data_IF_358014491050
#
_entry.id   IF_358014491050
#
_cell.length_a   1.000
_cell.length_b   1.000
_cell.length_c   1.000
_cell.angle_alpha   90.00
_cell.angle_beta   90.00
_cell.angle_gamma   90.00
#
_symmetry.space_group_name_H-M   'P 1'
#
loop_
_entity.id
_entity.type
_entity.pdbx_description
1 polymer ?
#
# COMPACT_ATOMS: atom_id res chain seq x y z
N UNK A 1 -8.94 -13.97 2.09
CA UNK A 1 -8.37 -13.51 0.60
C UNK A 1 -9.96 -13.99 -0.14
N UNK A 2 -10.36 -14.50 -0.09
CA UNK A 2 -11.79 -14.97 -0.90
C UNK A 2 -12.41 -14.30 -0.92
N UNK A 3 -13.03 -13.45 0.40
CA UNK A 3 -14.14 -12.35 0.94
C UNK A 3 -13.13 -11.24 1.16
N UNK A 4 -11.70 -10.90 0.91
CA UNK A 4 -11.04 -9.65 1.41
C UNK A 4 -11.56 -9.56 2.71
N UNK A 5 -11.96 -10.00 3.53
CA UNK A 5 -11.85 -9.92 5.28
C UNK A 5 -10.52 -9.40 5.61
N UNK A 6 -10.10 -8.96 6.45
CA UNK A 6 -9.32 -8.87 7.22
C UNK A 6 -8.78 -8.91 8.76
N UNK A 7 -10.46 -8.82 9.43
CA UNK A 7 -10.58 -8.36 10.93
C UNK A 7 -10.01 -9.68 11.44
N UNK A 8 -9.79 -11.22 10.66
CA UNK A 8 -8.60 -12.12 11.54
C UNK A 8 -7.68 -12.10 11.17
N UNK A 9 -7.29 -11.06 10.56
CA UNK A 9 -5.76 -11.35 10.39
C UNK A 9 -4.81 -10.26 11.39
N UNK A 10 -3.76 -11.01 11.96
CA UNK A 10 -2.99 -10.37 13.08
C UNK A 10 -2.26 -9.19 12.44
N UNK A 11 -2.07 -8.23 13.35
CA UNK A 11 -1.20 -6.89 13.12
C UNK A 11 0.37 -7.37 12.49
N UNK A 12 0.77 -7.90 12.95
CA UNK A 12 2.23 -8.57 12.61
C UNK A 12 1.69 -8.97 11.22
N UNK A 13 1.22 -9.44 10.89
CA UNK A 13 0.98 -10.24 9.47
C UNK A 13 0.74 -8.97 8.38
N UNK A 14 -0.08 -8.01 8.86
CA UNK A 14 -0.15 -7.04 8.04
C UNK A 14 1.01 -6.02 7.42
N UNK A 15 1.76 -5.93 8.97
CA UNK A 15 2.89 -5.45 8.63
C UNK A 15 4.24 -5.98 7.82
N UNK A 16 4.39 -7.45 8.04
CA UNK A 16 4.89 -8.42 7.56
C UNK A 16 4.61 -7.90 5.49
N UNK A 17 3.66 -8.19 5.39
CA UNK A 17 3.07 -8.07 3.77
C UNK A 17 3.23 -6.36 3.46
N UNK A 18 2.60 -5.47 4.11
CA UNK A 18 3.22 -4.03 3.84
C UNK A 18 4.60 -3.59 3.28
N UNK A 19 5.31 -4.39 3.86
CA UNK A 19 6.89 -4.21 4.27
C UNK A 19 7.74 -4.98 2.87
N UNK A 20 6.65 -6.14 2.71
CA UNK A 20 7.35 -6.91 1.41
C UNK A 20 6.43 -6.15 0.21
N UNK A 21 5.61 -5.46 0.58
CA UNK A 21 4.97 -4.37 -0.72
C UNK A 21 3.94 -5.37 -1.11
N UNK A 22 3.28 -6.45 -0.39
CA UNK A 22 2.46 -7.65 -0.96
C UNK A 22 1.09 -7.24 -0.55
N UNK A 23 0.51 -6.24 0.44
CA UNK A 23 -0.61 -5.84 1.23
C UNK A 23 -2.00 -5.73 0.69
N UNK A 24 -2.15 -5.81 -0.99
CA UNK A 24 -2.90 -5.69 -2.06
C UNK A 24 -3.30 -7.16 -2.30
N UNK A 25 -2.32 -8.29 -1.69
CA UNK A 25 -2.74 -10.10 -2.06
C UNK A 25 -4.53 -9.95 -0.94
N UNK A 26 -3.71 -9.46 0.58
CA UNK A 26 -4.51 -10.08 1.82
C UNK A 26 -5.91 -8.82 1.48
N UNK A 27 -6.29 -8.06 0.25
CA UNK A 27 -7.46 -7.76 0.25
C UNK A 27 -8.16 -7.68 -1.58
N UNK A 28 -9.61 -8.07 -1.48
CA UNK A 28 -9.53 -8.77 -3.18
C UNK A 28 -9.52 -7.98 -4.16
N UNK A 29 -8.81 -7.93 -5.05
CA UNK A 29 -8.44 -7.23 -5.75
C UNK A 29 -8.59 -7.27 -7.41
N UNK A 30 -8.41 -6.51 -8.20
CA UNK A 30 -9.00 -6.92 -9.97
C UNK A 30 -8.25 -7.95 -10.48
N UNK A 31 -6.99 -8.88 -9.99
CA UNK A 31 -6.72 -10.48 -10.03
C UNK A 31 -7.32 -11.01 -9.62
N UNK A 32 -7.99 -11.05 -8.60
CA UNK A 32 -8.86 -12.31 -7.71
C UNK A 32 -10.02 -12.66 -9.27
N UNK A 33 -11.03 -11.66 -9.18
CA UNK A 33 -11.63 -10.87 -10.03
C UNK A 33 -11.25 -11.80 -11.71
N UNK A 34 -9.98 -11.13 -11.92
CA UNK A 34 -9.56 -11.85 -13.10
C UNK A 34 -9.25 -13.39 -13.32
N UNK A 35 -8.63 -13.77 -12.31
CA UNK A 35 -8.62 -15.24 -12.04
C UNK A 35 -10.30 -16.19 -12.20
N UNK A 36 -11.20 -15.77 -11.21
CA UNK A 36 -12.98 -15.93 -10.79
C UNK A 36 -13.18 -15.98 -12.48
N UNK A 37 -12.80 -15.15 -13.40
CA UNK A 37 -13.80 -14.33 -14.57
C UNK A 37 -13.24 -15.67 -15.78
N UNK A 38 -12.35 -16.23 -15.44
CA UNK A 38 -11.35 -17.00 -16.37
C UNK A 38 -11.62 -18.38 -15.78
N UNK A 39 -11.36 -18.83 -14.54
CA UNK A 39 -12.12 -20.43 -13.93
C UNK A 39 -13.32 -20.33 -14.69
N UNK A 40 -14.61 -19.31 -14.04
CA UNK A 40 -15.91 -19.26 -14.76
C UNK A 40 -16.06 -19.60 -16.20
N UNK A 41 -15.05 -19.11 -17.16
CA UNK A 41 -15.58 -19.00 -18.69
C UNK A 41 -15.08 -20.31 -19.15
N UNK A 42 -14.36 -21.36 -18.34
CA UNK A 42 -13.64 -22.25 -18.56
C UNK A 42 -14.33 -23.53 -18.44
N UNK A 43 -15.05 -22.97 -17.17
CA UNK A 43 -16.46 -23.96 -16.68
C UNK A 43 -17.45 -23.64 -17.51
N UNK A 44 -18.04 -22.88 -17.97
CA UNK A 44 -19.01 -22.57 -18.58
C UNK A 44 -18.73 -22.73 -20.26
N UNK A 45 -17.52 -23.00 -20.27
CA UNK A 45 -17.04 -23.52 -22.07
C UNK A 45 -17.63 -24.67 -21.97
N UNK A 46 -16.87 -25.51 -21.07
CA UNK A 46 -17.64 -27.25 -20.93
C UNK A 46 -18.62 -27.53 -21.42
N UNK A 47 -19.30 -26.71 -21.14
CA UNK A 47 -21.41 -26.84 -21.19
C UNK A 47 -21.71 -26.01 -22.56
N UNK A 48 -22.33 -27.30 -23.60
CA UNK A 48 -23.04 -26.73 -24.47
C UNK A 48 -24.06 -25.56 -24.38
N UNK A 49 -23.62 -24.47 -23.86
CA UNK A 49 -24.67 -23.65 -23.78
C UNK A 49 -23.94 -22.46 -25.11
N UNK A 50 -24.97 -21.60 -25.93
CA UNK A 50 -25.19 -20.62 -26.72
C UNK A 50 -24.16 -19.79 -25.71
N UNK A 51 -23.01 -19.12 -26.67
CA UNK A 51 -22.24 -18.17 -26.26
C UNK A 51 -23.08 -16.86 -25.49
N UNK A 52 -23.88 -16.31 -25.92
CA UNK A 52 -24.38 -14.80 -25.16
C UNK A 52 -24.75 -15.44 -23.74
N UNK A 53 -25.52 -16.95 -23.92
CA UNK A 53 -25.67 -17.59 -21.89
C UNK A 53 -24.72 -17.55 -21.29
N UNK A 54 -24.16 -18.03 -22.02
CA UNK A 54 -22.51 -18.33 -21.50
C UNK A 54 -21.87 -16.71 -20.77
N UNK A 55 -21.82 -16.03 -21.59
CA UNK A 55 -21.34 -14.17 -21.31
C UNK A 55 -22.27 -13.50 -20.14
N UNK A 56 -23.81 -13.82 -20.47
CA UNK A 56 -24.76 -13.57 -19.33
C UNK A 56 -24.31 -14.02 -18.25
N UNK A 57 -24.35 -15.26 -17.87
CA UNK A 57 -24.13 -16.07 -16.73
C UNK A 57 -22.85 -15.23 -15.90
N UNK A 58 -21.73 -15.29 -16.70
CA UNK A 58 -20.37 -14.67 -16.58
C UNK A 58 -20.93 -13.12 -15.04
N UNK A 59 -20.94 -12.40 -15.91
CA UNK A 59 -21.79 -11.20 -15.52
C UNK A 59 -22.40 -11.23 -14.72
N UNK A 60 -23.47 -12.20 -14.47
CA UNK A 60 -24.37 -11.83 -13.30
C UNK A 60 -23.10 -12.64 -11.91
N UNK A 61 -22.77 -13.78 -12.12
CA UNK A 61 -21.85 -14.14 -11.29
C UNK A 61 -20.73 -13.11 -10.91
N UNK A 62 -20.25 -12.52 -11.53
CA UNK A 62 -19.34 -11.31 -11.62
C UNK A 62 -20.11 -10.24 -10.51
N UNK A 63 -21.11 -9.84 -10.63
CA UNK A 63 -21.83 -8.75 -10.03
C UNK A 63 -22.34 -9.23 -8.77
N UNK A 64 -22.71 -10.73 -8.47
CA UNK A 64 -23.03 -11.25 -6.98
C UNK A 64 -21.87 -11.12 -6.27
N UNK A 65 -20.82 -11.94 -7.18
CA UNK A 65 -19.39 -11.42 -6.77
C UNK A 65 -18.95 -10.28 -5.94
N UNK A 66 -19.40 -9.41 -6.65
CA UNK A 66 -18.77 -7.81 -6.36
C UNK A 66 -19.70 -7.39 -5.33
N UNK A 67 -20.91 -7.59 -5.34
CA UNK A 67 -21.98 -7.73 -3.92
C UNK A 67 -21.59 -8.23 -2.38
N UNK A 68 -21.06 -9.73 -2.55
CA UNK A 68 -20.56 -10.71 -1.73
C UNK A 68 -19.26 -9.41 -1.26
N UNK A 69 -18.48 -9.04 -1.93
CA UNK A 69 -17.21 -8.38 -1.29
C UNK A 69 -17.39 -7.24 -0.66
N UNK A 70 -18.90 -6.72 -1.04
CA UNK A 70 -19.06 -5.53 -0.25
C UNK A 70 -18.94 -4.06 -1.15
N UNK A 71 -18.86 -4.41 -2.46
CA UNK A 71 -18.46 -3.31 -3.56
C UNK A 71 -17.19 -3.00 -3.56
N UNK A 72 -16.27 -3.49 -3.03
CA UNK A 72 -14.77 -2.64 -2.57
C UNK A 72 -14.76 -2.08 -3.89
N UNK A 73 -13.63 -1.18 -4.22
CA UNK A 73 -13.49 -0.22 -5.43
C UNK A 73 -12.45 -0.88 -6.39
N UNK A 74 -11.80 -1.84 -5.85
CA UNK A 74 -10.79 -2.76 -6.99
C UNK A 74 -11.76 -3.40 -7.59
N UNK A 75 -12.77 -4.24 -6.74
CA UNK A 75 -14.07 -5.35 -7.17
C UNK A 75 -14.64 -4.58 -8.22
N UNK A 76 -14.92 -3.45 -8.00
CA UNK A 76 -16.55 -2.54 -8.63
C UNK A 76 -15.46 -2.60 -9.94
N UNK A 77 -14.32 -1.62 -9.89
CA UNK A 77 -13.67 -1.34 -11.26
C UNK A 77 -13.53 -2.70 -12.08
N UNK A 78 -13.02 -3.69 -11.16
CA UNK A 78 -13.22 -4.96 -12.55
C UNK A 78 -13.91 -5.39 -12.81
N UNK A 79 -14.94 -5.53 -12.40
CA UNK A 79 -16.27 -6.13 -12.60
C UNK A 79 -16.89 -5.15 -14.23
N UNK A 80 -17.15 -4.09 -13.74
CA UNK A 80 -17.44 -3.00 -14.44
C UNK A 80 -16.47 -2.97 -15.89
N UNK A 81 -15.41 -3.26 -15.51
CA UNK A 81 -14.38 -3.37 -17.09
C UNK A 81 -14.73 -4.32 -17.53
N UNK A 82 -14.68 -5.81 -16.90
CA UNK A 82 -15.47 -7.20 -17.81
C UNK A 82 -16.44 -6.85 -18.00
N UNK A 83 -17.90 -6.18 -17.57
CA UNK A 83 -19.11 -6.31 -18.25
C UNK A 83 -18.53 -5.07 -19.64
N UNK A 84 -18.12 -4.02 -19.90
CA UNK A 84 -17.61 -3.38 -20.69
C UNK A 84 -16.85 -3.93 -22.13
N UNK A 85 -15.87 -4.72 -22.27
CA UNK A 85 -14.82 -5.79 -22.78
C UNK A 85 -16.01 -6.79 -23.23
N UNK A 86 -16.75 -7.12 -22.45
CA UNK A 86 -17.49 -8.61 -23.01
C UNK A 86 -18.94 -7.59 -23.82
N UNK A 87 -19.25 -6.98 -23.00
CA UNK A 87 -20.11 -6.41 -24.14
C UNK A 87 -19.84 -5.63 -25.39
N UNK A 88 -18.94 -4.63 -25.42
CA UNK A 88 -18.12 -4.61 -26.94
C UNK A 88 -18.15 -5.74 -27.85
N UNK A 89 -17.56 -7.07 -26.91
CA UNK A 89 -16.95 -7.83 -27.99
C UNK A 89 -18.79 -9.05 -28.58
N UNK A 90 -19.94 -8.16 -28.03
CA UNK A 90 -21.00 -8.88 -28.23
C UNK A 90 -21.59 -8.02 -29.27
N UNK A 91 -21.54 -6.44 -29.48
CA UNK A 91 -21.76 -5.75 -30.10
C UNK A 91 -20.38 -5.70 -31.56
N UNK A 92 -19.48 -6.21 -31.66
CA UNK A 92 -18.33 -6.26 -32.48
C UNK A 92 -18.04 -5.01 -32.31
N UNK A 93 -17.63 -4.04 -31.35
CA UNK A 93 -16.54 -2.66 -31.20
C UNK A 93 -15.48 -3.41 -30.59
N UNK A 94 -14.56 -2.57 -31.31
CA UNK A 94 -13.63 -2.44 -30.20
C UNK A 94 -12.92 -2.21 -29.11
N UNK A 95 -12.47 -2.95 -28.70
CA UNK A 95 -11.71 -2.99 -27.11
C UNK A 95 -10.53 -2.22 -26.52
N UNK A 96 -11.15 -0.62 -25.65
CA UNK A 96 -10.04 -0.49 -25.49
C UNK A 96 -9.79 0.05 -24.04
N UNK A 97 -9.01 -0.66 -23.49
CA UNK A 97 -9.25 -0.85 -21.95
C UNK A 97 -8.81 0.32 -21.32
N UNK A 98 -8.13 1.54 -21.68
CA UNK A 98 -8.12 3.12 -21.47
C UNK A 98 -9.48 3.60 -21.07
N UNK A 99 -10.18 3.56 -21.93
CA UNK A 99 -12.26 3.93 -21.99
C UNK A 99 -12.52 3.08 -21.38
N UNK A 100 -12.39 1.82 -21.13
CA UNK A 100 -13.29 0.81 -19.85
C UNK A 100 -12.69 1.49 -18.86
N UNK A 101 -11.38 1.97 -18.66
CA UNK A 101 -10.83 2.19 -17.00
C UNK A 101 -11.34 3.67 -16.23
N UNK A 102 -11.31 4.60 -17.95
CA UNK A 102 -11.87 5.90 -17.20
C UNK A 102 -13.77 5.97 -16.96
N UNK A 103 -14.53 5.00 -17.99
CA UNK A 103 -15.80 4.86 -18.03
C UNK A 103 -16.13 3.94 -16.96
N UNK A 104 -15.35 3.20 -16.16
CA UNK A 104 -15.38 2.59 -14.89
C UNK A 104 -15.60 3.59 -14.15
N UNK A 105 -14.63 4.54 -13.67
CA UNK A 105 -14.25 5.66 -12.79
C UNK A 105 -15.31 6.26 -12.78
N UNK A 106 -15.46 6.76 -13.84
CA UNK A 106 -16.68 7.66 -14.39
C UNK A 106 -18.35 7.26 -13.76
N UNK A 107 -18.55 6.14 -13.33
CA UNK A 107 -19.43 5.31 -13.13
C UNK A 107 -19.60 5.82 -11.69
N UNK A 108 -18.73 5.29 -10.90
CA UNK A 108 -18.14 4.74 -9.98
C UNK A 108 -18.03 6.10 -8.97
N UNK A 109 -17.54 7.08 -9.79
CA UNK A 109 -17.64 8.70 -8.53
C UNK A 109 -18.88 9.14 -8.94
N UNK A 110 -19.75 8.85 -10.02
CA UNK A 110 -21.41 9.05 -10.32
C UNK A 110 -22.40 9.02 -9.03
N UNK A 111 -21.78 7.54 -8.62
CA UNK A 111 -22.95 6.95 -7.42
C UNK A 111 -21.59 7.80 -6.17
N UNK A 112 -20.70 7.44 -5.75
CA UNK A 112 -20.01 8.39 -4.84
C UNK A 112 -19.06 8.87 -5.13
N UNK A 113 -18.94 10.60 -5.06
CA UNK A 113 -17.94 11.12 -5.05
C UNK A 113 -16.91 10.90 -4.78
N UNK A 114 -17.35 11.24 -2.97
CA UNK A 114 -16.35 11.29 -1.97
C UNK A 114 -15.50 9.85 -1.77
N UNK A 115 -15.42 8.76 -2.68
CA UNK A 115 -14.50 8.27 -3.00
C UNK A 115 -13.39 8.19 -3.44
N UNK A 116 -13.14 9.84 -4.15
CA UNK A 116 -11.67 9.83 -4.10
C UNK A 116 -10.52 10.15 -3.19
N UNK A 117 -11.35 9.89 -1.97
CA UNK A 117 -10.34 9.82 -0.84
C UNK A 117 -10.64 9.03 -0.19
N UNK A 118 -10.65 7.83 -0.58
CA UNK A 118 -9.99 6.25 -0.64
C UNK A 118 -8.78 5.97 -1.24
N UNK A 119 -7.87 5.57 -0.49
CA UNK A 119 -6.52 5.58 -1.11
C UNK A 119 -6.63 3.82 -1.76
N UNK A 120 -7.68 3.50 -2.00
CA UNK A 120 -8.09 1.71 -2.23
C UNK A 120 -8.52 1.96 -3.64
N UNK A 121 -9.57 3.27 -4.22
CA UNK A 121 -9.92 3.79 -5.13
C UNK A 121 -8.94 4.37 -6.04
N UNK A 122 -7.95 5.27 -5.58
CA UNK A 122 -6.90 5.97 -6.16
C UNK A 122 -6.13 4.60 -6.67
N UNK A 123 -5.30 4.17 -5.90
CA UNK A 123 -4.18 3.03 -5.96
C UNK A 123 -4.73 2.23 -6.82
N UNK A 124 -6.28 1.19 -7.09
CA UNK A 124 -6.75 0.90 -7.78
C UNK A 124 -6.46 1.53 -9.57
N UNK A 125 -7.08 2.27 -9.84
CA UNK A 125 -7.18 2.87 -11.03
C UNK A 125 -6.18 3.28 -11.54
N UNK A 126 -4.84 4.10 -10.76
CA UNK A 126 -4.08 4.47 -11.17
C UNK A 126 -2.91 3.24 -11.16
N UNK A 127 -2.97 2.09 -10.50
CA UNK A 127 -1.83 1.05 -10.64
C UNK A 127 -2.71 0.27 -12.03
N UNK A 128 -3.75 0.38 -12.81
CA UNK A 128 -4.13 -0.22 -13.81
C UNK A 128 -3.84 0.57 -15.02
N UNK A 129 -3.92 1.86 -15.00
CA UNK A 129 -3.60 2.99 -15.84
C UNK A 129 -2.17 2.55 -16.20
N UNK A 130 -1.40 2.50 -15.09
CA UNK A 130 -0.13 2.17 -15.30
C UNK A 130 0.63 0.83 -15.98
N UNK A 131 -0.35 -0.24 -15.66
CA UNK A 131 -0.32 -1.26 -16.14
C UNK A 131 -0.54 -1.81 -17.38
N UNK A 132 -1.50 -1.29 -18.07
CA UNK A 132 -2.09 -0.91 -19.64
C UNK A 132 -0.76 -0.27 -19.81
N UNK A 133 -0.77 0.97 -19.63
CA UNK A 133 0.48 2.09 -20.45
C UNK A 133 1.68 1.92 -20.57
N UNK A 134 1.97 1.98 -19.37
CA UNK A 134 3.74 1.46 -19.37
C UNK A 134 3.98 0.43 -19.54
N UNK A 135 3.57 -0.65 -18.76
CA UNK A 135 3.97 -1.94 -19.01
C UNK A 135 4.29 -2.35 -20.52
N UNK A 136 3.84 -2.48 -21.09
CA UNK A 136 4.33 -2.17 -23.05
C UNK A 136 5.30 -2.01 -23.17
N UNK A 137 5.74 -0.70 -22.83
CA UNK A 137 7.34 0.15 -22.83
C UNK A 137 8.38 -0.43 -22.19
N UNK A 138 8.02 -1.18 -21.22
CA UNK A 138 9.01 -1.73 -20.46
C UNK A 138 9.12 -3.25 -21.20
N UNK A 139 8.50 -3.76 -21.12
CA UNK A 139 8.94 -5.06 -21.87
C UNK A 139 9.47 -4.76 -23.08
N UNK A 140 9.34 -3.68 -23.86
CA UNK A 140 10.52 -3.66 -25.28
C UNK A 140 11.65 -2.87 -24.66
N UNK A 141 11.79 -2.33 -23.68
CA UNK A 141 13.12 -2.17 -22.99
C UNK A 141 13.70 -3.42 -22.39
N UNK A 142 13.07 -4.17 -21.69
CA UNK A 142 13.41 -5.59 -21.22
C UNK A 142 13.43 -6.82 -22.49
N UNK A 143 13.82 -6.27 -23.94
CA UNK A 143 13.70 -7.10 -24.68
C UNK A 143 14.79 -8.53 -24.29
N UNK A 144 16.03 -8.42 -23.66
CA UNK A 144 16.99 -8.74 -23.26
C UNK A 144 16.78 -9.97 -22.04
N UNK A 145 15.79 -9.87 -21.77
CA UNK A 145 14.92 -10.88 -20.67
C UNK A 145 14.35 -12.28 -20.67
N UNK A 146 14.33 -13.15 -20.41
CA UNK A 146 13.83 -14.17 -20.53
C UNK A 146 11.93 -13.72 -20.54
N UNK A 147 11.00 -14.38 -21.54
CA UNK A 147 9.90 -14.19 -21.74
C UNK A 147 9.17 -14.43 -20.13
N UNK A 148 9.32 -15.36 -19.78
CA UNK A 148 8.45 -15.94 -18.31
C UNK A 148 8.83 -14.52 -17.38
N UNK A 149 10.10 -14.17 -17.16
CA UNK A 149 10.62 -12.91 -16.59
C UNK A 149 10.26 -11.70 -16.53
N UNK A 150 10.49 -11.69 -18.20
CA UNK A 150 9.91 -10.36 -18.80
C UNK A 150 8.81 -9.91 -18.47
N UNK A 151 7.83 -10.28 -18.25
CA UNK A 151 6.15 -9.99 -18.49
C UNK A 151 5.81 -9.83 -17.10
N UNK A 152 6.24 -10.25 -16.09
CA UNK A 152 5.74 -10.46 -14.53
C UNK A 152 6.84 -8.82 -14.08
N UNK A 153 8.22 -9.31 -14.20
CA UNK A 153 8.95 -7.61 -13.69
C UNK A 153 8.43 -6.52 -14.74
N UNK A 154 7.83 -6.24 -15.88
CA UNK A 154 7.58 -5.27 -16.65
C UNK A 154 6.24 -4.82 -15.97
N UNK A 155 5.10 -5.45 -15.52
CA UNK A 155 3.91 -5.35 -14.67
C UNK A 155 4.46 -4.96 -13.62
N UNK A 156 4.84 -5.68 -12.26
CA UNK A 156 5.86 -5.29 -11.22
C UNK A 156 5.93 -3.41 -11.44
N UNK A 157 6.70 -3.73 -12.29
CA UNK A 157 8.10 -1.95 -12.07
C UNK A 157 6.88 -1.15 -12.68
N UNK A 158 5.45 -1.10 -13.71
CA UNK A 158 5.04 -0.60 -14.16
C UNK A 158 4.02 -0.10 -12.51
N UNK A 159 3.54 -0.98 -12.05
CA UNK A 159 2.41 -0.85 -10.96
C UNK A 159 3.64 -0.46 -9.99
N UNK A 160 4.48 -0.87 -9.62
CA UNK A 160 5.69 0.27 -8.54
C UNK A 160 5.69 1.73 -8.92
N UNK A 161 5.78 2.19 -9.97
CA UNK A 161 5.73 3.39 -10.65
C UNK A 161 4.96 4.09 -10.34
N UNK A 162 3.43 3.64 -10.72
CA UNK A 162 2.21 3.73 -10.69
C UNK A 162 1.72 4.24 -8.99
N UNK A 163 2.14 3.58 -8.29
CA UNK A 163 2.03 3.74 -6.72
C UNK A 163 2.88 4.32 -5.67
N UNK A 164 3.87 4.41 -6.69
CA UNK A 164 5.15 5.36 -5.73
C UNK A 164 5.02 6.56 -4.89
N UNK A 165 4.53 7.20 -5.75
CA UNK A 165 4.11 8.56 -4.94
C UNK A 165 2.79 8.39 -3.38
N UNK A 166 2.04 7.83 -4.27
CA UNK A 166 0.56 7.72 -3.51
C UNK A 166 0.83 6.64 -2.13
N UNK A 167 1.48 5.80 -2.08
CA UNK A 167 2.42 4.98 -1.59
C UNK A 167 2.81 5.65 -0.37
N UNK A 168 3.88 6.73 -0.67
CA UNK A 168 4.24 7.90 0.31
C UNK A 168 3.34 8.49 0.63
N UNK A 169 2.46 9.39 -0.05
CA UNK A 169 1.59 10.43 0.78
C UNK A 169 0.30 9.02 1.56
N UNK A 170 -0.13 8.57 1.27
CA UNK A 170 -1.04 7.71 2.35
C UNK A 170 -0.39 6.63 3.54
N UNK A 171 0.85 6.39 3.13
CA UNK A 171 1.43 5.02 3.43
C UNK A 171 2.59 5.76 4.59
N UNK A 172 3.41 6.77 4.11
CA UNK A 172 4.92 6.88 4.22
C UNK A 172 6.20 6.34 4.57
N UNK A 173 5.42 5.12 3.64
CA UNK A 173 6.24 4.00 3.43
C UNK A 173 6.15 3.53 2.35
N UNK A 174 7.47 3.10 1.12
CA UNK A 174 7.77 2.54 0.25
C UNK A 174 8.20 1.47 -0.06
N UNK A 175 7.54 0.31 -0.41
CA UNK A 175 8.11 -1.11 -0.47
C UNK A 175 9.03 -1.05 -1.79
N UNK A 176 10.53 -1.45 -1.53
CA UNK A 176 11.23 -1.79 -2.63
C UNK A 176 11.01 -2.46 -3.48
N UNK A 177 11.34 -3.76 -2.26
CA UNK A 177 11.22 -5.04 -2.96
C UNK A 177 9.98 -5.79 -3.73
N UNK A 178 9.03 -5.01 -3.39
CA UNK A 178 7.65 -5.12 -4.17
C UNK A 178 7.74 -5.52 -5.25
N UNK A 179 8.57 -5.28 -6.35
CA UNK A 179 8.93 -5.22 -7.81
C UNK A 179 9.53 -6.60 -7.87
N UNK A 180 10.22 -7.39 -6.98
CA UNK A 180 10.59 -8.64 -7.37
C UNK A 180 9.79 -9.73 -6.34
N UNK A 181 9.17 -9.47 -4.97
CA UNK A 181 8.72 -9.78 -4.61
C UNK A 181 7.12 -10.44 -5.18
N UNK A 182 6.57 -9.37 -5.69
CA UNK A 182 5.64 -9.79 -6.81
C UNK A 182 5.46 -10.34 -7.99
N UNK A 183 6.85 -11.03 -8.34
CA UNK A 183 7.03 -12.08 -9.20
C UNK A 183 6.68 -13.36 -8.42
N UNK A 184 7.07 -13.94 -7.41
CA UNK A 184 6.87 -15.16 -7.06
C UNK A 184 5.40 -15.34 -6.37
N UNK A 185 4.84 -14.20 -5.53
CA UNK A 185 3.66 -13.89 -4.61
C UNK A 185 2.67 -13.85 -5.98
N UNK A 186 2.26 -13.62 -6.91
CA UNK A 186 1.58 -13.23 -7.87
C UNK A 186 1.00 -14.52 -8.26
N UNK A 187 1.57 -15.49 -8.56
CA UNK A 187 1.48 -16.38 -9.37
C UNK A 187 0.82 -17.87 -7.68
N UNK A 188 1.57 -17.80 -6.80
CA UNK A 188 0.79 -18.64 -5.68
C UNK A 188 -0.36 -17.91 -4.91
N UNK A 189 -0.37 -16.63 -5.10
CA UNK A 189 -1.69 -15.78 -4.90
C UNK A 189 -3.08 -16.73 -6.24
N UNK A 190 -2.72 -16.50 -7.08
CA UNK A 190 -3.91 -17.14 -7.93
C UNK A 190 -3.56 -19.11 -7.75
N UNK A 191 -2.94 -19.39 -7.26
CA UNK A 191 -3.06 -20.85 -7.01
C UNK A 191 -4.00 -21.03 -5.79
N UNK A 192 -3.10 -19.77 -4.28
CA UNK A 192 -4.28 -20.31 -3.43
C UNK A 192 -5.75 -19.73 -3.32
N UNK A 193 -6.00 -18.23 -4.47
CA UNK A 193 -7.54 -18.33 -4.78
C UNK A 193 -8.10 -19.28 -5.50
N UNK A 194 -7.56 -20.30 -6.70
CA UNK A 194 -8.38 -20.81 -6.97
C UNK A 194 -8.46 -22.24 -5.57
N UNK A 195 -7.47 -23.05 -5.69
CA UNK A 195 -7.60 -23.47 -4.55
C UNK A 195 -9.05 -23.63 -3.39
N UNK A 196 -8.92 -22.41 -3.26
CA UNK A 196 -9.82 -21.99 -2.25
C UNK A 196 -11.43 -21.56 -2.77
N UNK A 197 -11.65 -21.54 -3.87
CA UNK A 197 -12.95 -21.22 -4.91
C UNK A 197 -13.39 -23.54 -4.67
N UNK A 198 -11.99 -23.78 -5.04
CA UNK A 198 -12.06 -25.70 -5.32
C UNK A 198 -12.65 -26.20 -3.90
N UNK A 199 -12.03 -25.39 -3.23
CA UNK A 199 -12.49 -26.15 -1.35
C UNK A 199 -13.78 -25.56 -0.91
N UNK A 200 -14.11 -24.59 -1.00
CA UNK A 200 -15.65 -23.88 -1.12
C UNK A 200 -16.65 -24.51 -1.66
N UNK A 201 -16.41 -24.67 -3.20
CA UNK A 201 -17.52 -26.10 -3.89
C UNK A 201 -17.37 -27.41 -3.46
N UNK A 202 -15.92 -27.82 -3.32
CA UNK A 202 -16.31 -29.49 -2.58
C UNK A 202 -16.83 -29.53 -1.50
N UNK A 203 -16.60 -28.56 -0.58
CA UNK A 203 -17.24 -28.35 0.94
C UNK A 203 -18.95 -28.47 1.31
N UNK A 204 -19.47 -28.08 -0.69
CA UNK A 204 -20.79 -28.46 -0.68
C UNK A 204 -21.15 -29.63 -0.64
N UNK A 205 -20.47 -30.38 -1.25
CA UNK A 205 -20.66 -31.83 -1.09
C UNK A 205 -20.02 -32.68 -0.19
N UNK A 206 -18.90 -32.12 -0.08
CA UNK A 206 -18.26 -33.42 1.28
C UNK A 206 -17.24 -32.46 1.84
N UNK A 207 -17.44 -32.63 3.37
CA UNK A 207 -16.32 -31.93 3.83
C UNK A 207 -15.12 -32.34 3.87
N UNK A 208 -14.93 -33.90 4.31
CA UNK A 208 -13.80 -34.35 4.47
C UNK A 208 -13.06 -34.26 3.04
N UNK A 209 -13.29 -34.27 1.68
CA UNK A 209 -12.71 -34.14 0.71
C UNK A 209 -12.40 -32.31 0.51
N UNK A 210 -13.02 -31.26 1.44
CA UNK A 210 -12.92 -30.30 1.28
C UNK A 210 -11.53 -29.94 1.96
N UNK A 211 -11.52 -30.70 3.58
CA UNK A 211 -10.43 -30.97 4.08
C UNK A 211 -8.85 -30.74 3.53
N UNK A 212 -9.23 -32.29 2.56
CA UNK A 212 -7.89 -32.25 1.63
C UNK A 212 -7.06 -31.01 1.23
N UNK A 213 -8.07 -30.73 -0.07
CA UNK A 213 -8.02 -29.38 -0.56
C UNK A 213 -7.27 -28.16 0.43
N UNK A 214 -8.29 -28.34 1.77
CA UNK A 214 -7.76 -26.90 2.41
C UNK A 214 -6.54 -27.34 2.74
N UNK A 215 -5.61 -28.14 3.09
CA UNK A 215 -5.02 -28.51 3.49
C UNK A 215 -3.84 -28.29 2.26
N UNK A 216 -3.77 -28.38 1.04
CA UNK A 216 -3.04 -28.23 -0.12
C UNK A 216 -3.44 -26.75 0.18
N UNK A 217 -4.15 -25.86 0.31
CA UNK A 217 -4.05 -24.35 0.27
C UNK A 217 -3.37 -24.19 1.28
N UNK A 218 -3.55 -24.24 2.80
CA UNK A 218 -2.66 -23.64 4.07
C UNK A 218 -1.04 -24.38 3.68
N UNK A 219 -0.55 -25.19 2.63
CA UNK A 219 0.54 -24.97 2.44
C UNK A 219 1.03 -24.06 1.49
N UNK A 220 -0.05 -23.68 0.18
CA UNK A 220 0.56 -22.71 -0.49
C UNK A 220 0.33 -21.17 0.33
N UNK A 221 -0.56 -21.22 1.42
CA UNK A 221 -1.06 -19.92 2.27
C UNK A 221 0.56 -19.58 3.10
N UNK A 222 1.14 -21.12 3.78
CA UNK A 222 2.72 -21.06 4.30
C UNK A 222 3.53 -20.42 3.85
N UNK A 223 4.26 -21.22 2.34
CA UNK A 223 4.76 -21.20 1.67
C UNK A 223 4.56 -19.48 0.96
N UNK A 224 3.86 -18.72 1.28
CA UNK A 224 3.69 -17.31 0.72
C UNK A 224 3.86 -16.35 1.35
N UNK A 225 3.37 -16.91 2.75
CA UNK A 225 3.86 -16.07 4.57
C UNK A 225 5.40 -16.22 4.92
N UNK A 226 5.47 -17.09 4.27
CA UNK A 226 7.68 -17.12 4.38
C UNK A 226 8.06 -16.31 3.38
N UNK A 227 8.07 -16.50 2.29
CA UNK A 227 8.39 -15.56 1.15
C UNK A 227 7.92 -14.32 1.14
N UNK A 228 6.84 -13.87 2.03
CA UNK A 228 6.52 -12.47 2.56
C UNK A 228 7.27 -12.05 3.71
N UNK A 229 7.70 -13.22 4.53
CA UNK A 229 8.81 -12.89 5.75
C UNK A 229 10.00 -12.92 5.45
N UNK A 230 10.90 -13.37 4.27
CA UNK A 230 11.85 -13.60 3.91
C UNK A 230 12.00 -12.03 3.56
N UNK A 231 11.58 -11.89 2.75
CA UNK A 231 11.63 -10.23 1.53
C UNK A 231 11.19 -8.74 2.90
N UNK A 232 10.37 -8.98 4.02
CA UNK A 232 10.27 -7.81 4.65
C UNK A 232 11.82 -8.03 5.46
N UNK A 233 11.95 -8.92 6.04
CA UNK A 233 13.78 -9.17 6.11
C UNK A 233 14.73 -8.74 6.22
N UNK A 234 14.38 -8.15 4.61
CA UNK A 234 15.97 -8.17 4.01
C UNK A 234 15.82 -6.23 4.32
N UNK A 235 17.53 -5.77 4.21
CA UNK A 235 18.08 -4.96 4.52
C UNK A 235 17.56 -3.69 3.10
N UNK A 236 16.65 -2.70 3.43
CA UNK A 236 15.72 -2.02 2.32
C UNK A 236 14.52 -2.31 1.82
N UNK A 237 13.85 -3.64 2.36
CA UNK A 237 12.94 -4.30 1.56
C UNK A 237 11.84 -2.92 1.68
N UNK A 238 11.60 -1.83 2.65
CA UNK A 238 10.90 -0.22 2.31
C UNK A 238 11.40 0.73 3.07
N UNK A 239 11.48 1.57 2.71
CA UNK A 239 12.12 2.91 2.96
C UNK A 239 11.00 3.57 3.93
N UNK A 240 10.87 4.17 4.66
CA UNK A 240 10.57 5.72 4.89
C UNK A 240 10.76 7.14 4.27
N UNK A 241 9.37 7.45 3.79
CA UNK A 241 9.31 8.40 3.17
C UNK A 241 8.78 10.19 3.77
N UNK A 242 8.63 11.01 3.61
CA UNK A 242 7.99 11.95 4.35
C UNK A 242 7.19 12.15 3.21
N UNK A 243 5.70 12.77 3.45
CA UNK A 243 4.90 12.83 2.66
C UNK A 243 4.96 14.03 1.43
N UNK A 244 5.21 13.51 0.49
CA UNK A 244 5.29 14.26 -0.60
C UNK A 244 3.94 15.66 -0.60
N UNK A 245 4.30 16.49 -1.04
CA UNK A 245 2.73 17.52 -1.28
C UNK A 245 2.29 17.50 -2.56
N UNK A 246 0.95 17.77 -2.68
CA UNK A 246 0.05 17.16 -3.97
C UNK A 246 0.66 18.29 -5.52
N UNK A 247 1.39 18.72 -5.35
CA UNK A 247 2.26 19.47 -6.09
C UNK A 247 3.30 18.51 -6.97
N UNK A 248 3.93 17.85 -5.73
CA UNK A 248 5.28 17.27 -6.29
C UNK A 248 4.34 15.69 -7.22
N UNK A 249 3.37 15.54 -6.38
CA UNK A 249 2.53 14.26 -6.99
C UNK A 249 2.09 14.50 -8.42
N UNK A 250 1.60 15.30 -8.43
CA UNK A 250 0.75 16.04 -9.62
C UNK A 250 2.31 16.17 -10.63
N UNK A 251 3.10 16.55 -10.33
CA UNK A 251 4.55 16.72 -11.23
C UNK A 251 4.95 15.26 -11.60
N UNK A 252 4.96 14.49 -10.46
CA UNK A 252 5.66 13.35 -10.93
C UNK A 252 4.54 12.91 -12.02
N UNK A 253 3.55 12.47 -11.98
CA UNK A 253 2.65 12.18 -12.76
C UNK A 253 2.59 12.17 -14.26
N UNK A 254 2.17 13.89 -14.29
CA UNK A 254 2.99 14.90 -15.41
C UNK A 254 3.96 14.04 -16.65
N UNK A 255 4.97 13.88 -15.70
CA UNK A 255 5.83 13.34 -15.75
C UNK A 255 6.27 11.96 -16.66
N UNK A 256 5.35 11.36 -16.00
CA UNK A 256 5.33 9.68 -16.46
C UNK A 256 4.67 9.64 -17.58
N UNK A 257 3.57 10.65 -17.66
CA UNK A 257 2.55 10.16 -18.88
C UNK A 257 2.75 11.15 -19.78
N UNK A 258 4.11 12.11 -19.81
CA UNK A 258 4.77 12.44 -21.28
C UNK A 258 6.04 11.71 -21.22
N UNK A 259 6.59 11.12 -20.50
CA UNK A 259 7.28 9.64 -21.27
C UNK A 259 6.72 8.90 -21.75
N UNK A 260 5.64 8.19 -21.45
CA UNK A 260 5.10 7.17 -21.93
C UNK A 260 4.54 8.04 -23.28
N UNK A 261 3.87 9.26 -23.57
CA UNK A 261 3.47 9.74 -24.94
C UNK A 261 4.39 9.28 -25.93
N UNK A 262 5.48 10.10 -25.62
CA UNK A 262 7.08 10.27 -26.23
C UNK A 262 7.29 8.83 -27.02
N UNK A 263 7.11 7.65 -26.02
CA UNK A 263 7.33 5.90 -26.51
C UNK A 263 6.37 5.71 -26.97
N UNK A 264 5.06 6.11 -27.19
CA UNK A 264 4.00 5.55 -28.13
C UNK A 264 3.96 6.74 -29.43
N UNK A 265 4.43 7.76 -29.38
CA UNK A 265 4.98 8.54 -30.41
C UNK A 265 6.27 7.77 -31.59
N UNK A 266 5.76 6.78 -32.57
CA UNK A 266 6.25 6.68 -33.57
C UNK A 266 7.71 7.36 -33.92
N UNK A 267 7.31 8.64 -34.14
CA UNK A 267 7.75 9.90 -35.03
C UNK A 267 9.37 10.00 -34.53
N UNK A 268 9.51 10.16 -33.21
CA UNK A 268 10.66 10.87 -32.56
C UNK A 268 11.58 8.89 -33.04
N UNK A 269 12.86 9.63 -33.41
CA UNK A 269 14.03 8.67 -33.26
C UNK A 269 14.24 8.49 -31.72
N UNK A 270 14.82 6.74 -31.57
CA UNK A 270 15.00 6.41 -30.37
C UNK A 270 16.05 7.56 -29.50
N UNK A 271 17.01 8.16 -30.35
CA UNK A 271 18.34 8.94 -29.58
C UNK A 271 17.08 10.45 -29.24
N UNK A 272 16.61 10.49 -29.76
CA UNK A 272 15.62 12.07 -29.31
C UNK A 272 15.06 11.33 -28.08
N UNK A 273 14.01 10.49 -27.92
CA UNK A 273 13.68 9.39 -26.95
C UNK A 273 14.09 9.56 -25.55
N UNK A 274 15.28 9.00 -25.56
CA UNK A 274 16.82 9.14 -24.50
C UNK A 274 16.91 10.36 -23.92
N UNK A 275 16.99 11.38 -24.64
CA UNK A 275 17.49 12.81 -24.64
C UNK A 275 16.24 13.81 -24.17
N UNK A 276 14.88 13.95 -24.65
CA UNK A 276 13.92 14.49 -24.10
C UNK A 276 13.62 13.33 -22.78
N UNK A 277 13.75 12.50 -22.82
CA UNK A 277 12.80 11.50 -21.21
C UNK A 277 14.39 12.15 -20.17
N UNK A 278 15.48 12.02 -20.46
CA UNK A 278 16.75 12.46 -19.54
C UNK A 278 16.48 14.01 -18.98
N UNK A 279 16.28 14.76 -20.08
CA UNK A 279 15.88 16.07 -19.58
C UNK A 279 14.85 16.45 -19.16
N UNK A 280 14.01 15.53 -19.10
CA UNK A 280 12.90 16.10 -18.22
C UNK A 280 13.22 15.28 -17.18
N UNK A 281 13.15 14.23 -17.09
CA UNK A 281 14.10 13.92 -15.66
C UNK A 281 14.77 14.48 -14.50
N UNK A 282 16.01 15.20 -15.38
CA UNK A 282 16.73 16.29 -14.26
C UNK A 282 15.91 17.29 -14.43
N UNK A 283 15.45 17.57 -15.25
CA UNK A 283 14.70 19.14 -14.50
C UNK A 283 13.92 18.70 -13.34
N UNK A 284 12.98 17.51 -13.00
CA UNK A 284 12.45 17.23 -11.84
C UNK A 284 12.94 16.79 -10.83
N UNK A 285 14.31 16.07 -10.92
CA UNK A 285 14.92 15.90 -9.80
C UNK A 285 15.61 16.93 -9.33
N UNK A 286 15.92 18.28 -10.37
CA UNK A 286 16.16 19.06 -9.62
C UNK A 286 15.17 19.70 -8.77
N UNK A 287 13.76 20.09 -9.45
CA UNK A 287 12.64 20.49 -8.47
C UNK A 287 12.45 19.93 -7.00
N UNK A 288 12.68 18.40 -7.25
CA UNK A 288 12.61 17.74 -5.84
C UNK A 288 13.55 18.42 -5.07
N UNK A 289 14.73 17.81 -5.35
CA UNK A 289 15.96 19.04 -5.03
C UNK A 289 16.01 20.11 -4.25
N UNK A 290 15.79 20.99 -4.72
CA UNK A 290 14.79 22.80 -4.61
C UNK A 290 14.17 22.75 -3.46
N UNK A 291 12.66 21.54 -3.56
CA UNK A 291 11.86 21.80 -2.91
C UNK A 291 12.31 21.14 -1.34
N UNK A 292 13.04 20.04 -1.25
CA UNK A 292 13.55 19.08 -0.41
C UNK A 292 14.99 19.84 0.55
N UNK A 293 15.63 20.61 0.28
CA UNK A 293 16.32 21.07 0.48
C UNK A 293 16.16 23.00 0.64
N UNK A 294 15.08 23.23 0.41
CA UNK A 294 14.49 24.77 0.70
C UNK A 294 14.22 24.96 2.61
N UNK A 295 15.35 25.37 2.95
CA UNK A 295 14.53 25.48 4.56
C UNK A 295 13.75 26.45 5.00
N UNK A 296 12.69 25.03 5.44
CA UNK A 296 11.79 25.57 6.05
C UNK A 296 12.33 26.17 7.52
N UNK A 297 12.61 27.33 7.77
CA UNK A 297 13.54 27.81 9.63
C UNK A 297 12.59 27.98 10.13
N UNK A 298 11.30 27.99 10.19
CA UNK A 298 10.41 28.45 10.77
C UNK A 298 9.63 27.44 12.07
N UNK A 299 10.04 28.09 13.43
CA UNK A 299 9.72 27.08 14.20
C UNK A 299 8.28 27.13 14.04
N UNK A 300 7.51 25.52 14.48
CA UNK A 300 5.96 25.09 14.59
C UNK A 300 6.13 24.54 16.01
N UNK A 301 4.85 25.00 16.28
CA UNK A 301 4.39 23.67 17.10
C UNK A 301 2.74 23.33 17.00
N UNK A 302 3.15 21.65 16.99
CA UNK A 302 2.09 21.14 16.37
C UNK A 302 1.17 20.38 17.39
N UNK A 303 -0.24 20.63 18.01
CA UNK A 303 -0.59 19.87 18.36
C UNK A 303 -1.14 18.68 18.19
N UNK A 304 -0.77 17.22 18.14
CA UNK A 304 -1.38 16.16 17.52
C UNK A 304 -2.30 15.67 18.41
N UNK A 305 -3.52 15.12 17.36
CA UNK A 305 -4.52 15.18 18.19
C UNK A 305 -4.39 13.75 18.46
N UNK A 306 -4.05 13.22 19.66
CA UNK A 306 -4.50 11.69 20.11
C UNK A 306 -5.10 11.09 20.60
N UNK A 307 -6.29 12.04 20.97
CA UNK A 307 -7.71 11.08 21.87
C UNK A 307 -7.36 12.27 23.50
N UNK A 308 -7.12 11.42 23.80
CA UNK A 308 -6.78 11.39 25.53
C UNK A 308 -5.28 11.75 25.92
N UNK A 309 -4.82 12.96 26.84
CA UNK A 309 -3.28 13.58 27.23
C UNK A 309 -3.26 14.42 26.19
N UNK A 310 -1.67 14.91 26.14
CA UNK A 310 -1.03 15.69 25.41
C UNK A 310 0.06 14.89 24.49
N UNK A 311 0.38 15.18 23.37
CA UNK A 311 0.98 14.74 22.50
C UNK A 311 1.43 16.24 21.56
N UNK A 312 2.38 16.81 21.85
CA UNK A 312 3.21 18.05 20.96
C UNK A 312 4.35 17.93 20.76
N UNK A 313 4.64 18.05 19.42
CA UNK A 313 5.76 18.26 18.14
C UNK A 313 6.21 19.54 18.09
N UNK A 314 7.81 20.31 18.81
CA UNK A 314 8.18 21.19 18.41
C UNK A 314 8.87 21.40 16.83
N UNK A 315 9.05 21.48 16.16
CA UNK A 315 9.80 21.79 14.81
C UNK A 315 10.53 23.19 15.05
N UNK A 316 11.45 22.72 15.69
CA UNK A 316 12.78 24.29 15.86
C UNK A 316 13.46 24.43 14.45
N UNK A 317 14.27 25.49 14.54
CA UNK A 317 15.06 25.42 13.63
C UNK A 317 16.63 24.39 13.51
N UNK A 318 17.54 24.36 12.66
CA UNK A 318 17.95 23.43 11.67
C UNK A 318 17.60 21.90 12.54
N UNK A 319 16.12 21.90 12.13
CA UNK A 319 15.60 20.77 12.28
C UNK A 319 15.64 19.88 13.47
N UNK A 320 15.69 20.96 14.47
CA UNK A 320 15.97 20.17 16.23
C UNK A 320 13.83 20.30 16.33
N UNK A 321 14.07 18.39 16.86
CA UNK A 321 12.42 17.86 17.21
C UNK A 321 11.99 17.79 18.36
N UNK A 322 11.67 18.29 19.09
CA UNK A 322 10.99 17.90 20.58
C UNK A 322 9.75 17.49 20.12
N UNK A 323 9.53 16.37 21.40
CA UNK A 323 8.28 15.74 21.05
C UNK A 323 8.35 15.67 23.03
N UNK A 324 6.97 16.42 23.50
CA UNK A 324 6.10 16.70 24.07
C UNK A 324 4.92 15.33 24.68
N UNK A 325 5.36 14.45 25.65
CA UNK A 325 4.45 13.65 25.29
C UNK A 325 3.53 12.72 24.41
N UNK A 326 2.81 12.01 24.79
CA UNK A 326 2.73 10.66 23.31
C UNK A 326 1.23 10.58 22.93
N UNK A 327 0.19 11.22 24.05
CA UNK A 327 -0.94 10.79 24.53
C UNK A 327 -1.33 9.18 25.03
N UNK A 328 -2.83 8.42 25.00
CA UNK A 328 -2.57 7.29 25.61
C UNK A 328 -4.46 7.19 25.54
N UNK A 329 -4.53 5.94 25.55
CA UNK A 329 -6.04 5.54 25.78
C UNK A 329 -5.97 4.02 26.89
N UNK A 330 -6.02 4.98 28.02
CA UNK A 330 -5.80 3.90 29.08
C UNK A 330 -7.17 3.22 29.78
N UNK A 331 -8.26 3.49 28.60
CA UNK A 331 -9.36 2.77 28.29
C UNK A 331 -9.82 1.60 27.48
N UNK A 332 -8.55 1.89 26.60
CA UNK A 332 -8.78 1.04 25.35
C UNK A 332 -7.97 0.21 24.67
N UNK A 333 -7.76 -0.63 23.34
CA UNK A 333 -6.71 -1.28 23.18
C UNK A 333 -5.99 -0.79 21.83
N UNK A 334 -6.43 1.19 21.66
CA UNK A 334 -6.16 1.97 20.71
C UNK A 334 -4.41 1.77 20.74
N UNK A 335 -3.63 1.23 20.17
CA UNK A 335 -1.88 1.79 20.19
C UNK A 335 -2.01 3.44 19.55
N UNK A 336 -2.06 4.48 20.38
CA UNK A 336 -1.81 5.50 19.81
C UNK A 336 -0.29 6.19 19.34
N UNK A 337 0.61 5.04 19.70
CA UNK A 337 1.80 5.56 19.41
C UNK A 337 1.83 5.07 18.15
N UNK A 338 1.46 3.70 17.73
CA UNK A 338 1.80 3.16 16.39
C UNK A 338 0.93 3.61 15.36
N UNK A 339 -0.76 4.01 15.81
CA UNK A 339 -1.65 4.86 14.87
C UNK A 339 -1.63 6.00 14.41
N UNK A 340 -0.86 6.96 15.82
CA UNK A 340 -1.35 8.19 15.37
C UNK A 340 0.30 8.66 15.45
N UNK A 341 1.28 8.69 16.26
CA UNK A 341 2.47 9.40 16.76
C UNK A 341 3.45 9.09 15.80
N UNK A 342 4.01 8.03 15.16
CA UNK A 342 4.34 7.07 14.75
C UNK A 342 3.88 8.30 13.23
N UNK A 343 3.04 7.54 12.42
CA UNK A 343 2.54 7.81 11.76
C UNK A 343 2.15 9.16 11.23
N UNK A 344 2.56 10.05 12.49
CA UNK A 344 2.42 11.54 12.31
C UNK A 344 3.78 12.21 11.99
N UNK A 345 4.81 11.80 12.74
CA UNK A 345 6.11 12.37 12.81
C UNK A 345 6.81 11.86 11.20
N UNK A 346 6.67 10.37 10.58
CA UNK A 346 7.14 9.84 9.51
C UNK A 346 6.21 10.63 8.25
N UNK A 347 4.94 11.04 8.10
CA UNK A 347 4.60 12.03 7.55
C UNK A 347 5.20 13.27 7.30
N UNK A 348 5.69 14.37 8.41
CA UNK A 348 6.90 14.97 8.40
C UNK A 348 7.96 14.86 8.06
N UNK A 349 8.90 13.58 7.90
CA UNK A 349 9.70 13.32 7.79
C UNK A 349 11.00 13.26 9.00
N UNK A 350 10.60 13.46 10.21
CA UNK A 350 11.54 13.00 11.27
C UNK A 350 11.44 11.62 11.36
N UNK A 351 12.86 11.46 11.95
CA UNK A 351 13.59 10.24 11.78
C UNK A 351 14.39 10.32 12.81
N UNK A 352 14.23 11.24 13.88
CA UNK A 352 15.13 11.95 15.27
C UNK A 352 14.50 12.80 16.02
N UNK A 353 14.54 12.62 16.89
CA UNK A 353 14.03 13.45 18.11
C UNK A 353 15.20 14.06 19.18
N UNK A 354 15.18 15.18 19.25
CA UNK A 354 16.44 15.59 19.89
C UNK A 354 16.24 15.76 21.18
N UNK A 355 14.90 15.94 21.39
CA UNK A 355 14.80 15.98 22.65
C UNK A 355 13.14 15.49 22.90
N UNK A 356 13.48 14.24 24.07
CA UNK A 356 11.83 13.77 24.37
C UNK A 356 11.42 14.20 25.56
N UNK A 357 10.15 14.63 25.80
CA UNK A 357 9.76 15.24 26.84
C UNK A 357 8.77 14.39 27.94
N UNK A 358 8.87 13.83 28.99
CA UNK A 358 7.55 13.34 29.85
C UNK A 358 7.16 14.57 30.69
N UNK A 359 5.80 14.75 30.82
CA UNK A 359 5.86 15.81 32.01
C UNK A 359 5.20 14.76 32.82
N UNK A 360 4.57 14.40 32.94
CA UNK A 360 4.08 12.87 34.15
C UNK A 360 3.77 11.54 33.40
N UNK A 361 4.32 10.91 34.82
CA UNK A 361 4.01 9.34 34.13
C UNK A 361 3.15 8.47 33.75
N UNK A 362 1.45 9.47 33.87
CA UNK A 362 0.44 9.21 33.69
C UNK A 362 0.43 8.05 32.09
N UNK A 363 -0.89 7.37 32.04
CA UNK A 363 -0.90 6.26 30.58
C UNK A 363 -1.15 7.40 29.69
N UNK A 364 -2.00 8.44 29.74
CA UNK A 364 -2.43 9.10 28.76
C UNK A 364 -1.52 10.15 28.51
N UNK A 365 -0.37 10.14 29.15
CA UNK A 365 0.68 10.86 28.62
C UNK A 365 1.96 10.10 28.24
N UNK A 366 1.94 8.94 28.60
CA UNK A 366 3.33 8.20 28.17
C UNK A 366 3.14 7.06 27.33
N UNK A 367 1.84 6.28 27.43
CA UNK A 367 1.62 5.04 26.10
C UNK A 367 1.76 5.21 24.80
N UNK A 368 1.76 6.31 23.87
CA UNK A 368 2.24 6.64 22.84
C UNK A 368 3.69 7.20 22.68
N UNK A 369 4.68 7.25 24.33
CA UNK A 369 5.90 7.57 23.85
C UNK A 369 6.71 6.14 23.77
N UNK A 370 5.78 5.13 24.30
CA UNK A 370 6.66 3.40 24.08
C UNK A 370 6.97 3.51 22.66
N UNK A 371 6.39 3.31 21.77
CA UNK A 371 6.40 2.79 20.09
C UNK A 371 7.86 3.61 19.70
N UNK A 372 7.65 4.99 20.33
CA UNK A 372 8.43 6.41 19.75
C UNK A 372 9.63 5.85 19.91
N UNK A 373 9.82 5.52 21.38
CA UNK A 373 11.37 5.30 21.37
C UNK A 373 11.86 4.02 21.34
N UNK A 374 10.93 2.98 21.40
CA UNK A 374 11.41 1.89 20.70
C UNK A 374 11.84 2.09 18.84
N UNK A 375 11.15 2.93 18.28
CA UNK A 375 11.41 3.20 16.24
C UNK A 375 12.14 3.97 16.12
N UNK A 376 12.62 5.44 16.86
CA UNK A 376 13.03 6.76 16.86
C UNK A 376 14.19 6.60 17.31
N UNK A 377 15.13 7.28 17.04
CA UNK A 377 16.63 7.42 17.69
C UNK A 377 16.07 8.82 18.13
N UNK A 378 16.21 8.59 19.51
CA UNK A 378 16.29 9.69 21.11
C UNK A 378 17.40 9.93 21.32
N UNK A 379 18.02 11.68 21.00
CA UNK A 379 19.15 12.04 21.43
C UNK A 379 19.26 11.96 23.30
N UNK A 380 18.16 12.66 23.33
CA UNK A 380 18.01 12.86 25.21
C UNK A 380 16.03 13.12 26.20
N UNK A 381 16.17 12.76 26.58
CA UNK A 381 14.81 12.48 27.59
C UNK A 381 14.83 13.14 28.43
N UNK A 382 14.11 14.01 29.27
CA UNK A 382 13.13 15.09 30.12
C UNK A 382 12.28 14.35 30.89
N UNK A 383 12.58 14.21 32.01
CA UNK A 383 11.06 13.55 32.60
C UNK A 383 11.03 14.48 34.05
N UNK A 384 9.64 14.46 34.48
CA UNK A 384 9.70 14.99 35.90
C UNK A 384 10.38 14.55 36.95
N UNK A 385 10.31 13.53 36.88
CA UNK A 385 11.38 12.56 38.05
C UNK A 385 9.85 12.14 39.10
N UNK A 386 8.56 12.05 38.75
CA UNK A 386 7.49 11.25 39.42
C UNK A 386 7.32 9.88 39.36
N UNK A 387 7.63 9.33 40.14
CA UNK A 387 7.39 7.79 39.91
C UNK A 387 6.43 7.63 40.13
N UNK A 388 6.15 6.71 39.39
CA UNK A 388 4.91 5.59 39.11
C UNK A 388 4.94 4.29 39.11
N UNK A 389 4.21 3.53 39.91
CA UNK A 389 4.53 2.03 39.80
C UNK A 389 3.79 1.21 38.37
N UNK A 390 3.77 1.83 37.48
CA UNK A 390 3.04 1.19 36.48
C UNK A 390 4.19 0.01 35.33
N UNK A 391 3.81 -0.73 34.74
CA UNK A 391 4.73 -1.43 34.11
C UNK A 391 5.46 -1.09 32.76
N UNK A 392 4.23 -0.13 31.95
CA UNK A 392 4.78 1.24 31.35
C UNK A 392 5.82 2.08 31.28
N UNK A 393 5.83 2.63 32.72
CA UNK A 393 6.63 3.15 32.86
C UNK A 393 8.35 2.72 33.58
N UNK A 394 8.13 1.56 34.08
CA UNK A 394 9.28 0.76 34.39
C UNK A 394 9.78 0.39 33.10
N UNK A 395 8.67 -0.18 31.96
CA UNK A 395 9.12 -0.09 30.59
C UNK A 395 9.71 0.85 29.77
N UNK A 396 9.58 2.05 29.94
CA UNK A 396 9.87 3.09 29.72
C UNK A 396 11.36 3.72 30.08
N UNK A 397 11.82 3.65 31.13
CA UNK A 397 13.08 3.31 31.59
C UNK A 397 14.19 2.43 31.45
N UNK A 398 13.38 1.55 31.30
CA UNK A 398 13.93 0.24 30.71
C UNK A 398 14.54 0.33 29.28
N UNK A 399 13.99 1.09 28.49
CA UNK A 399 14.48 1.25 27.16
C UNK A 399 15.69 1.86 26.64
N UNK A 400 15.18 3.26 27.76
CA UNK A 400 16.40 4.58 27.75
C UNK A 400 17.30 4.22 28.54
N UNK A 401 17.90 2.79 29.27
CA UNK A 401 19.08 2.44 29.93
C UNK A 401 19.44 1.38 28.82
N UNK A 402 18.77 0.65 28.20
CA UNK A 402 18.88 -0.13 27.47
C UNK A 402 19.61 0.54 25.91
N UNK A 403 19.32 1.36 25.70
CA UNK A 403 19.67 2.00 24.46
C UNK A 403 20.48 3.22 24.51
N UNK A 404 21.33 3.39 26.13
CA UNK A 404 22.62 4.47 26.54
C UNK A 404 21.64 5.75 26.17
N UNK A 405 20.51 6.25 26.14
CA UNK A 405 19.80 7.27 25.62
C UNK A 405 20.01 8.65 27.35
N UNK A 406 20.74 9.49 26.84
CA UNK A 406 21.17 10.23 28.00
C UNK A 406 19.57 10.80 28.60
N UNK A 407 19.43 10.65 29.85
CA UNK A 407 17.75 11.00 30.66
C UNK A 407 18.35 11.62 31.84
N UNK A 408 17.20 13.22 31.95
CA UNK A 408 17.31 14.41 32.90
C UNK A 408 16.61 14.33 33.59
N UNK A 409 16.32 14.56 34.53
CA UNK A 409 15.18 14.66 35.93
C UNK A 409 14.90 16.24 35.45
N UNK A 410 13.83 16.70 34.91
CA UNK A 410 13.54 18.42 35.37
C UNK A 410 13.70 18.84 37.00
N UNK A 411 14.23 19.47 37.25
CA UNK A 411 14.14 20.93 38.66
C UNK A 411 13.84 21.96 38.67
N UNK A 412 12.64 22.56 39.51
CA UNK A 412 12.67 23.65 39.65
C UNK A 412 14.37 24.70 39.63
N UNK A 413 13.99 25.42 38.93
CA UNK A 413 15.78 26.57 38.71
C UNK A 413 15.79 27.60 40.10
#
# INVERSE_FOLDING_TARGET
>A
MLLGEKSFIPTYLKEIFTEAGIMHILAVSGLHVGIIAMALLALLSMLKLPKKLKLFTLISILIIYASITGFRPSVLRATIMFILLIGGKLINRNRNLNISLFFAAFLILLLNPLILYDAGFLLSFIVTFFIINLSPILQELFYKIVVWIKNPLAVSTAAWIGIFPLSAYFFSKVSIISIVSNIFVIPLTGIAVILGFVTFFIGLLSISLAGIVANINYLVLNLLTFIAKSFSSLPFAFIYVAQPSIMVIALYYLTVFFIIEIFYKKILSPKIKKKTTLIVLSVILLIIIVQVFYPADNLKVNFINVGEGDCILIEAPNKINILIDGGGTPQSNFDVGNKIVIPYLRRKGINKINLLVLTHPHLDHLEGLLPVIREFRVDMVLDSGLICDSSEYKEFISIIQKKGIPYHQAKAG
#
